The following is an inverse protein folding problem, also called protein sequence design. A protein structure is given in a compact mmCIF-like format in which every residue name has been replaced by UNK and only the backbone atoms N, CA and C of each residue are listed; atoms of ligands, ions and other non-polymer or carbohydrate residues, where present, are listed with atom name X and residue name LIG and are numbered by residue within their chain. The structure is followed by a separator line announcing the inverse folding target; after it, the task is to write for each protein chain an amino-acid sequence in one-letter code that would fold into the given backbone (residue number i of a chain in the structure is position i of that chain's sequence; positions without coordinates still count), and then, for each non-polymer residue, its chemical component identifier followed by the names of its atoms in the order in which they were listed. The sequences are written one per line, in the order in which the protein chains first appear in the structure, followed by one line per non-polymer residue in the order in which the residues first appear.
data_IF_048417161453
#
_entry.id   IF_048417161453
#
_cell.length_a   1.000
_cell.length_b   1.000
_cell.length_c   1.000
_cell.angle_alpha   90.00
_cell.angle_beta   90.00
_cell.angle_gamma   90.00
#
_symmetry.space_group_name_H-M   'P 1'
#
loop_
_entity.id
_entity.type
_entity.pdbx_description
1 polymer ?
#
# COMPACT_ATOMS: atom_id res chain seq x y z
N UNK A 1 29.73 48.62 -1.92
CA UNK A 1 29.97 48.29 -3.34
C UNK A 1 30.15 46.56 -3.00
N UNK A 2 29.41 45.95 -2.93
CA UNK A 2 29.40 44.85 -2.52
C UNK A 2 29.61 43.63 -3.28
N UNK A 3 30.31 42.42 -3.14
CA UNK A 3 30.90 41.23 -3.94
C UNK A 3 29.51 40.50 -4.16
N UNK A 4 27.84 40.78 -3.56
CA UNK A 4 26.66 40.31 -3.80
C UNK A 4 26.20 40.82 -4.94
N UNK A 5 26.46 42.23 -5.30
CA UNK A 5 25.91 43.05 -6.87
C UNK A 5 26.55 42.50 -7.40
N UNK A 6 28.10 42.03 -7.48
CA UNK A 6 28.60 41.30 -8.75
C UNK A 6 28.44 40.20 -8.91
N UNK A 7 28.60 39.16 -7.75
CA UNK A 7 28.15 38.17 -8.06
C UNK A 7 26.63 37.59 -9.22
N UNK A 8 25.62 38.79 -8.69
CA UNK A 8 23.81 38.88 -9.02
C UNK A 8 24.34 39.05 -10.64
N UNK A 9 24.74 40.86 -11.11
CA UNK A 9 25.27 41.20 -12.04
C UNK A 9 26.39 39.70 -13.27
N UNK A 10 26.89 39.08 -12.53
CA UNK A 10 27.75 38.08 -13.31
C UNK A 10 26.33 36.68 -13.96
N UNK A 11 26.02 36.61 -12.39
CA UNK A 11 24.44 35.48 -13.52
C UNK A 11 24.05 36.31 -14.33
N UNK A 12 23.25 37.11 -14.14
CA UNK A 12 22.69 37.82 -15.79
C UNK A 12 22.85 37.86 -16.53
N UNK A 13 24.45 38.33 -16.61
CA UNK A 13 25.45 38.31 -17.72
C UNK A 13 25.47 36.51 -18.64
N UNK A 14 26.22 35.69 -17.69
CA UNK A 14 25.70 34.34 -17.49
C UNK A 14 24.79 33.80 -18.29
N UNK A 15 23.73 34.40 -18.33
CA UNK A 15 22.00 33.66 -19.00
C UNK A 15 21.75 34.38 -20.05
N UNK A 16 22.46 35.68 -20.41
CA UNK A 16 22.31 36.50 -21.47
C UNK A 16 22.70 35.90 -22.50
N UNK A 17 23.76 35.77 -21.95
CA UNK A 17 24.91 34.74 -23.33
C UNK A 17 24.59 33.52 -23.73
N UNK A 18 23.69 32.61 -23.68
CA UNK A 18 23.75 31.44 -23.77
C UNK A 18 22.14 31.11 -23.62
N UNK A 19 21.84 31.82 -24.72
CA UNK A 19 19.94 31.45 -25.30
C UNK A 19 19.61 29.47 -24.86
N UNK A 20 20.24 28.99 -24.96
CA UNK A 20 20.22 27.35 -24.64
C UNK A 20 20.05 27.49 -22.91
N UNK A 21 20.09 28.22 -22.23
CA UNK A 21 20.19 27.86 -20.71
C UNK A 21 18.90 28.82 -20.18
N UNK A 22 18.13 29.22 -21.05
CA UNK A 22 17.07 29.94 -20.58
C UNK A 22 15.59 28.85 -20.63
N UNK A 23 14.66 29.13 -19.85
CA UNK A 23 13.74 28.56 -18.33
C UNK A 23 12.74 27.13 -19.36
N UNK A 24 13.29 26.26 -20.30
CA UNK A 24 12.43 25.26 -20.13
C UNK A 24 12.35 24.32 -19.68
N UNK A 25 13.22 24.48 -18.69
CA UNK A 25 13.31 23.42 -17.62
C UNK A 25 12.19 22.64 -16.88
N UNK A 26 11.47 24.19 -16.54
CA UNK A 26 9.97 23.68 -15.81
C UNK A 26 8.94 23.08 -16.94
N UNK A 27 8.67 23.38 -18.16
CA UNK A 27 7.61 22.63 -18.66
C UNK A 27 8.54 21.52 -19.21
N UNK A 28 9.56 21.32 -19.79
CA UNK A 28 10.13 19.78 -19.90
C UNK A 28 9.83 19.29 -18.55
N UNK A 29 10.38 19.73 -17.15
CA UNK A 29 9.92 18.80 -16.05
C UNK A 29 8.66 18.40 -15.94
N UNK A 30 8.15 19.35 -16.15
CA UNK A 30 6.03 19.17 -16.50
C UNK A 30 5.44 18.15 -17.27
N UNK A 31 5.88 18.53 -18.65
CA UNK A 31 6.04 17.58 -20.00
C UNK A 31 6.37 15.90 -19.22
N UNK A 32 7.51 15.48 -18.62
CA UNK A 32 8.48 14.69 -18.49
C UNK A 32 7.30 13.91 -17.00
N UNK A 33 7.30 14.62 -15.93
CA UNK A 33 6.17 14.35 -15.35
C UNK A 33 4.51 13.39 -15.90
N UNK A 34 4.36 14.59 -16.70
CA UNK A 34 2.89 14.56 -17.01
C UNK A 34 2.94 12.89 -18.29
N UNK A 35 3.99 12.89 -18.64
CA UNK A 35 4.70 11.80 -19.21
C UNK A 35 4.81 10.20 -18.57
N UNK A 36 5.70 10.39 -18.23
CA UNK A 36 5.35 9.66 -16.74
C UNK A 36 4.26 9.10 -15.96
N UNK A 37 3.22 9.83 -15.81
CA UNK A 37 2.12 9.94 -14.99
C UNK A 37 1.48 8.82 -16.32
N UNK A 38 1.00 9.67 -17.65
CA UNK A 38 0.33 8.51 -18.54
C UNK A 38 1.25 7.49 -18.57
N UNK A 39 2.73 7.30 -18.99
CA UNK A 39 3.19 5.56 -19.10
C UNK A 39 2.99 4.88 -17.88
N UNK A 40 2.57 5.71 -16.52
CA UNK A 40 2.27 4.71 -16.07
C UNK A 40 0.46 3.85 -15.78
N UNK A 41 -0.58 4.92 -16.17
CA UNK A 41 -1.35 4.22 -16.57
C UNK A 41 -1.71 3.46 -17.79
N UNK A 42 -0.76 3.50 -18.79
CA UNK A 42 -0.87 2.77 -19.96
C UNK A 42 -0.55 1.22 -19.72
N UNK A 43 0.30 0.57 -18.57
CA UNK A 43 0.28 -0.44 -18.05
C UNK A 43 -0.10 -0.99 -16.57
N UNK A 44 -1.67 -0.20 -15.96
CA UNK A 44 -2.28 -0.73 -15.25
C UNK A 44 -3.89 -1.00 -15.76
N UNK A 45 -4.04 -2.46 -15.57
CA UNK A 45 -5.59 -2.63 -15.68
C UNK A 45 -6.03 -2.52 -14.49
N UNK A 46 -6.85 -1.72 -14.44
CA UNK A 46 -8.57 -1.25 -13.58
C UNK A 46 -9.68 -2.18 -14.24
N UNK A 47 -9.78 -3.13 -13.33
CA UNK A 47 -11.09 -3.85 -13.43
C UNK A 47 -12.37 -3.06 -11.94
N UNK A 48 -13.04 -2.58 -12.49
CA UNK A 48 -13.94 -1.92 -11.61
C UNK A 48 -14.79 -3.16 -11.61
N UNK A 49 -15.26 -3.39 -9.95
CA UNK A 49 -16.12 -4.84 -8.98
C UNK A 49 -17.53 -4.19 -9.42
N UNK A 50 -17.82 -3.06 -8.42
CA UNK A 50 -18.73 -2.43 -7.98
C UNK A 50 -18.64 -1.07 -7.43
N UNK A 51 -19.94 -0.52 -7.66
CA UNK A 51 -19.75 0.91 -6.86
C UNK A 51 -19.94 0.67 -5.36
N UNK A 52 -19.25 1.26 -4.38
CA UNK A 52 -19.21 0.98 -3.49
C UNK A 52 -20.01 2.02 -2.12
N UNK A 53 -19.62 3.20 -2.18
CA UNK A 53 -19.88 4.34 -1.75
C UNK A 53 -19.63 5.63 -2.76
N UNK A 54 -21.22 5.98 -2.75
CA UNK A 54 -21.65 7.23 -3.52
C UNK A 54 -22.81 8.28 -2.38
N UNK A 55 -21.78 9.40 -2.04
CA UNK A 55 -22.05 10.21 -1.45
C UNK A 55 -22.46 11.77 -1.66
N UNK A 56 -23.19 12.71 -2.13
CA UNK A 56 -22.96 13.83 -3.20
C UNK A 56 -21.91 13.67 -4.31
N UNK A 57 -20.65 14.06 -3.94
CA UNK A 57 -19.45 14.25 -4.71
C UNK A 57 -18.84 13.21 -5.18
N UNK A 58 -18.66 12.43 -3.64
CA UNK A 58 -17.75 11.28 -3.49
C UNK A 58 -18.15 10.07 -3.74
N UNK A 59 -17.36 9.65 -4.89
CA UNK A 59 -17.63 8.32 -5.77
C UNK A 59 -16.50 7.60 -5.44
N UNK A 60 -17.00 5.85 -5.19
CA UNK A 60 -15.81 5.12 -4.15
C UNK A 60 -16.10 3.88 -5.19
N UNK A 61 -15.86 3.61 -5.89
CA UNK A 61 -15.94 2.36 -6.85
C UNK A 61 -14.85 1.01 -6.07
N UNK A 62 -14.89 0.01 -5.42
CA UNK A 62 -14.27 -0.86 -5.28
C UNK A 62 -13.92 -1.69 -6.97
N UNK A 63 -12.32 -1.23 -6.96
CA UNK A 63 -11.82 -1.56 -8.07
C UNK A 63 -10.04 -2.29 -8.11
N UNK A 64 -10.02 -3.32 -8.81
CA UNK A 64 -8.77 -4.20 -8.19
C UNK A 64 -7.92 -3.57 -9.49
N UNK A 65 -6.78 -3.19 -9.33
CA UNK A 65 -5.30 -2.23 -9.49
C UNK A 65 -4.71 -3.61 -10.04
N UNK A 66 -4.30 -3.97 -11.26
CA UNK A 66 -2.85 -4.40 -11.42
C UNK A 66 -2.24 -3.79 -12.89
N UNK A 67 -0.95 -3.79 -11.79
CA UNK A 67 0.12 -2.99 -12.31
C UNK A 67 1.32 -4.46 -12.42
N UNK A 68 2.49 -3.47 -13.00
CA UNK A 68 4.10 -3.97 -12.57
C UNK A 68 4.29 -4.61 -11.34
N UNK A 69 4.24 -4.00 -10.55
CA UNK A 69 4.63 -4.00 -9.21
C UNK A 69 3.67 -5.07 -8.28
N UNK A 70 1.84 -4.58 -8.70
CA UNK A 70 1.15 -5.82 -7.92
C UNK A 70 1.24 -7.26 -8.13
N UNK A 71 1.76 -7.02 -9.90
CA UNK A 71 1.91 -8.65 -10.53
C UNK A 71 2.99 -9.10 -9.62
N UNK A 72 4.31 -8.36 -9.34
CA UNK A 72 5.15 -9.23 -9.06
C UNK A 72 4.50 -9.46 -6.94
N UNK A 73 4.18 -8.51 -6.59
CA UNK A 73 3.64 -8.63 -5.10
C UNK A 73 2.46 -10.21 -4.90
N UNK A 74 1.87 -10.21 -6.18
CA UNK A 74 0.68 -11.08 -5.83
C UNK A 74 1.29 -12.38 -6.45
N UNK A 75 2.55 -12.50 -7.42
CA UNK A 75 3.43 -13.70 -7.04
C UNK A 75 4.19 -14.06 -5.70
N UNK A 76 4.77 -13.11 -5.19
CA UNK A 76 5.13 -13.09 -3.96
C UNK A 76 3.99 -13.22 -2.73
N UNK A 77 2.95 -12.83 -2.61
CA UNK A 77 1.82 -13.13 -1.63
C UNK A 77 1.82 -14.73 -1.68
N UNK A 78 1.35 -15.09 -2.84
CA UNK A 78 0.38 -16.20 -3.36
C UNK A 78 1.87 -17.33 -3.03
N UNK A 79 3.00 -17.40 -3.33
CA UNK A 79 3.74 -18.61 -3.24
C UNK A 79 4.24 -18.48 -2.44
N UNK A 80 4.47 -17.70 -1.33
CA UNK A 80 4.60 -17.49 0.35
C UNK A 80 3.26 -18.36 0.80
N UNK A 81 2.41 -17.82 0.59
CA UNK A 81 1.25 -18.29 1.25
C UNK A 81 0.72 -19.63 0.75
N UNK A 82 1.61 -20.12 -0.04
CA UNK A 82 1.09 -21.71 -0.55
C UNK A 82 2.05 -22.80 0.29
N UNK A 83 2.89 -22.01 0.70
CA UNK A 83 4.11 -23.02 1.30
C UNK A 83 3.93 -22.61 2.25
N UNK A 84 3.58 -21.30 3.13
CA UNK A 84 3.55 -21.63 4.49
C UNK A 84 1.87 -22.75 4.69
N UNK A 85 0.72 -22.75 3.61
CA UNK A 85 -0.35 -23.58 4.04
C UNK A 85 0.61 -25.19 3.85
N UNK A 86 0.83 -25.74 2.79
CA UNK A 86 1.87 -26.57 3.05
C UNK A 86 2.35 -27.44 4.46
N UNK A 87 3.19 -26.37 4.59
CA UNK A 87 4.17 -26.51 5.80
C UNK A 87 3.06 -26.67 6.82
N UNK A 88 2.22 -26.07 7.06
CA UNK A 88 0.77 -26.09 7.80
C UNK A 88 0.08 -26.87 8.14
N UNK A 89 -0.09 -27.61 7.11
CA UNK A 89 -0.76 -28.91 6.78
C UNK A 89 -0.12 -30.07 8.10
N UNK A 90 1.70 -30.63 7.83
CA UNK A 90 2.08 -31.62 8.57
C UNK A 90 2.32 -31.09 10.30
N UNK A 91 2.29 -29.36 10.43
CA UNK A 91 2.61 -28.81 11.55
C UNK A 91 1.36 -28.54 12.65
N UNK A 92 0.36 -28.88 12.11
CA UNK A 92 -0.92 -28.69 12.61
C UNK A 92 -2.14 -30.25 12.69
N UNK A 93 -1.27 -31.50 11.70
CA UNK A 93 -1.83 -32.41 11.91
C UNK A 93 -2.22 -33.17 13.25
N UNK A 94 -1.66 -32.86 14.10
CA UNK A 94 -2.36 -33.83 15.34
C UNK A 94 -3.19 -32.95 16.35
N UNK A 95 -3.19 -31.31 15.78
CA UNK A 95 -4.27 -30.30 16.51
C UNK A 95 -5.50 -30.24 16.16
N UNK A 96 -6.58 -30.47 17.31
CA UNK A 96 -7.94 -30.86 16.75
C UNK A 96 -8.21 -29.34 16.06
N UNK A 97 -7.77 -28.14 16.43
CA UNK A 97 -8.14 -27.05 15.80
C UNK A 97 -7.73 -25.93 14.18
N UNK A 98 -7.19 -27.58 13.66
CA UNK A 98 -6.32 -27.44 12.56
C UNK A 98 -7.43 -26.58 11.46
N UNK A 99 -8.56 -27.38 11.36
CA UNK A 99 -9.36 -25.92 10.62
C UNK A 99 -9.94 -24.59 10.43
N UNK A 100 -9.64 -24.12 12.08
CA UNK A 100 -9.95 -22.61 12.43
C UNK A 100 -8.43 -22.20 12.02
N UNK A 101 -7.44 -22.92 12.20
CA UNK A 101 -6.03 -22.68 11.98
C UNK A 101 -6.07 -21.97 10.52
N UNK A 102 -6.50 -22.62 9.42
CA UNK A 102 -6.60 -23.07 8.61
C UNK A 102 -7.33 -21.77 7.58
N UNK A 103 -8.84 -21.16 8.79
CA UNK A 103 -9.65 -20.55 8.05
C UNK A 103 -9.05 -19.04 8.30
N UNK A 104 -7.79 -18.61 9.65
CA UNK A 104 -7.80 -17.67 9.69
C UNK A 104 -6.03 -17.09 8.94
N UNK A 105 -5.15 -18.20 8.62
CA UNK A 105 -4.44 -18.40 7.70
C UNK A 105 -4.64 -18.17 6.10
N UNK A 106 -6.27 -18.62 5.77
CA UNK A 106 -6.81 -17.67 4.21
C UNK A 106 -7.10 -16.66 4.19
N UNK A 107 -7.78 -16.40 5.86
CA UNK A 107 -8.32 -14.76 5.74
C UNK A 107 -7.18 -13.82 5.83
N UNK A 108 -6.12 -14.25 6.24
CA UNK A 108 -4.82 -13.42 6.04
C UNK A 108 -4.30 -13.12 4.84
N UNK A 109 -4.53 -13.74 3.80
CA UNK A 109 -3.71 -14.21 2.63
C UNK A 109 -4.94 -13.32 1.78
N UNK A 110 -6.30 -13.71 1.68
CA UNK A 110 -7.42 -12.53 1.47
C UNK A 110 -7.32 -11.82 1.61
N UNK A 111 -6.99 -11.14 2.42
CA UNK A 111 -6.99 -9.70 3.43
C UNK A 111 -5.58 -9.17 3.01
N UNK A 112 -4.64 -9.68 2.45
CA UNK A 112 -3.36 -9.33 2.13
C UNK A 112 -3.60 -9.22 0.33
N UNK A 113 -4.31 -9.90 -0.44
CA UNK A 113 -4.35 -9.73 -1.40
C UNK A 113 -5.49 -8.42 -1.96
N UNK A 114 -6.24 -8.17 -0.95
CA UNK A 114 -7.26 -7.03 -1.26
C UNK A 114 -6.22 -5.65 -1.24
N UNK A 115 -5.48 -5.55 -0.12
CA UNK A 115 -4.41 -4.57 -0.24
C UNK A 115 -3.82 -4.21 -1.30
N UNK A 116 -3.38 -5.29 -1.71
CA UNK A 116 -1.77 -4.74 -2.59
C UNK A 116 -2.41 -4.89 -4.06
N UNK A 117 -3.72 -5.42 -4.21
CA UNK A 117 -4.85 -4.86 -5.57
C UNK A 117 -5.62 -3.41 -5.33
N UNK A 118 -5.61 -2.84 -4.42
CA UNK A 118 -6.00 -1.63 -4.24
C UNK A 118 -6.04 -0.66 -4.67
N UNK A 119 -7.28 0.02 -5.46
CA UNK A 119 -6.93 0.54 -6.22
C UNK A 119 -7.29 2.20 -5.57
N UNK A 120 -7.89 2.37 -4.61
CA UNK A 120 -8.11 3.72 -3.68
C UNK A 120 -7.64 3.78 -2.19
N UNK A 121 -7.03 4.75 -1.87
CA UNK A 121 -6.58 4.73 -0.19
C UNK A 121 -7.50 3.96 0.56
N UNK A 122 -9.06 4.28 0.43
CA UNK A 122 -10.54 3.44 1.54
C UNK A 122 -10.27 2.21 1.22
N UNK A 123 -10.37 1.57 0.39
CA UNK A 123 -9.98 0.33 0.09
C UNK A 123 -8.43 -0.67 0.59
N UNK A 124 -7.58 0.38 0.49
CA UNK A 124 -6.41 -0.21 0.90
C UNK A 124 -6.47 -0.16 2.50
N UNK A 125 -7.06 0.78 2.89
CA UNK A 125 -7.23 0.87 4.12
C UNK A 125 -8.18 -0.44 4.92
N UNK A 126 -9.43 -0.96 3.93
CA UNK A 126 -10.22 -2.14 4.51
C UNK A 126 -8.88 -3.18 4.41
N UNK A 127 -8.44 -3.51 3.50
CA UNK A 127 -6.89 -4.64 2.91
C UNK A 127 -6.18 -4.29 4.42
N UNK A 128 -5.95 -3.44 4.94
CA UNK A 128 -5.01 -2.91 6.26
C UNK A 128 -5.59 -3.83 7.48
N UNK A 129 -6.68 -2.90 7.74
CA UNK A 129 -7.52 -3.16 8.59
C UNK A 129 -7.95 -5.10 8.73
N UNK A 130 -8.15 -5.78 7.75
CA UNK A 130 -8.22 -7.02 7.32
C UNK A 130 -6.96 -8.16 8.00
N UNK A 131 -5.62 -7.47 7.51
CA UNK A 131 -4.46 -8.24 7.66
C UNK A 131 -4.20 -7.92 9.55
N UNK A 132 -4.28 -6.56 9.75
CA UNK A 132 -4.01 -6.46 11.15
C UNK A 132 -5.10 -7.56 11.95
N UNK A 133 -6.17 -8.01 11.63
CA UNK A 133 -7.36 -8.65 12.18
C UNK A 133 -6.75 -10.16 12.56
N UNK A 134 -6.71 -10.53 11.32
CA UNK A 134 -6.25 -11.98 10.95
C UNK A 134 -5.16 -12.47 11.42
N UNK A 135 -3.57 -11.44 11.65
CA UNK A 135 -2.67 -11.38 12.24
C UNK A 135 -3.08 -11.47 13.87
N UNK A 136 -4.37 -10.64 14.47
CA UNK A 136 -4.69 -10.94 15.76
C UNK A 136 -4.89 -12.31 16.26
N UNK A 137 -5.65 -12.60 15.33
CA UNK A 137 -6.86 -14.10 15.26
C UNK A 137 -5.57 -15.32 15.40
N UNK A 138 -4.46 -14.63 14.40
CA UNK A 138 -3.20 -16.14 14.70
C UNK A 138 -2.33 -15.87 15.57
N UNK A 139 -2.09 -14.79 16.03
CA UNK A 139 -1.02 -14.86 17.33
C UNK A 139 -1.74 -15.17 18.43
N UNK A 140 -3.06 -14.73 18.58
CA UNK A 140 -4.01 -15.71 19.81
C UNK A 140 -4.59 -16.86 19.41
N UNK A 141 -3.94 -17.71 18.46
CA UNK A 141 -4.81 -18.99 18.41
C UNK A 141 -4.68 -19.81 19.14
N UNK A 142 -3.87 -19.52 19.74
CA UNK A 142 -3.81 -20.51 21.46
C UNK A 142 -4.40 -19.87 22.65
N UNK A 143 -5.50 -18.98 22.52
CA UNK A 143 -5.89 -18.49 23.41
C UNK A 143 -6.38 -18.91 25.15
N UNK A 144 -5.97 -20.12 25.02
CA UNK A 144 -5.71 -20.64 26.28
C UNK A 144 -4.41 -20.22 27.20
N UNK A 145 -3.31 -19.84 26.65
CA UNK A 145 -1.95 -19.48 27.00
C UNK A 145 -2.19 -18.02 27.77
N UNK A 146 -2.00 -17.48 28.36
CA UNK A 146 -2.02 -16.07 28.72
C UNK A 146 -0.93 -15.36 27.97
N UNK A 147 0.25 -15.73 28.22
CA UNK A 147 1.24 -15.24 26.91
C UNK A 147 1.01 -14.94 25.70
N UNK A 148 0.14 -15.78 25.17
CA UNK A 148 -0.37 -15.51 24.08
C UNK A 148 -1.40 -14.23 23.86
N UNK A 149 -2.41 -14.88 24.39
CA UNK A 149 -2.70 -13.06 24.68
C UNK A 149 -3.02 -12.54 24.89
N UNK A 150 -1.84 -11.58 25.65
CA UNK A 150 -0.82 -10.76 26.15
C UNK A 150 0.14 -10.45 24.86
N UNK A 151 0.72 -11.06 24.12
CA UNK A 151 1.31 -10.32 22.80
C UNK A 151 -0.04 -10.32 21.80
N UNK A 152 -1.01 -10.67 21.43
CA UNK A 152 -1.84 -10.61 20.60
C UNK A 152 -3.18 -9.26 20.96
N UNK A 153 -2.90 -8.85 22.36
CA UNK A 153 -3.71 -7.76 22.78
C UNK A 153 -2.20 -6.69 22.37
N UNK A 154 -0.98 -6.93 22.75
CA UNK A 154 0.35 -6.09 22.10
C UNK A 154 -0.02 -5.75 20.48
N UNK A 155 -0.21 -6.58 20.11
CA UNK A 155 0.07 -6.23 18.19
C UNK A 155 -0.86 -5.76 17.98
N UNK A 156 -2.28 -6.23 18.62
CA UNK A 156 -3.72 -5.41 17.60
C UNK A 156 -3.57 -3.70 18.40
N UNK A 157 -3.38 -3.96 19.84
CA UNK A 157 -3.04 -1.97 20.24
C UNK A 157 -2.04 -1.25 19.46
N UNK A 158 -0.57 -1.70 19.07
CA UNK A 158 -0.14 -1.04 18.35
C UNK A 158 -0.63 -1.10 17.05
N UNK A 159 -1.18 -1.74 16.40
CA UNK A 159 -1.71 -1.33 14.58
C UNK A 159 -2.83 -0.32 14.99
N UNK A 160 -3.60 -0.57 16.13
CA UNK A 160 -4.29 0.78 16.13
C UNK A 160 -3.95 1.95 15.89
N UNK A 161 -3.08 2.33 16.77
CA UNK A 161 -1.79 3.60 16.80
C UNK A 161 -1.59 3.59 14.99
N UNK A 162 -1.09 2.85 14.46
CA UNK A 162 -0.42 3.14 12.97
C UNK A 162 -2.07 3.49 12.04
N UNK A 163 -3.45 2.74 12.71
CA UNK A 163 -4.39 2.47 11.71
C UNK A 163 -4.92 4.14 12.09
N UNK A 164 -4.91 4.38 13.20
CA UNK A 164 -5.44 6.30 13.48
C UNK A 164 -4.44 7.37 12.57
N UNK A 165 -3.42 6.82 12.36
CA UNK A 165 -2.51 7.88 11.34
C UNK A 165 -3.05 7.55 10.37
N UNK A 166 -3.08 6.62 9.55
CA UNK A 166 -3.16 6.28 8.32
C UNK A 166 -4.71 7.02 7.95
N UNK A 167 -5.77 7.23 8.97
CA UNK A 167 -7.20 7.39 8.57
C UNK A 167 -6.90 9.25 8.86
N UNK A 168 -5.96 9.60 9.57
CA UNK A 168 -5.67 11.31 9.31
C UNK A 168 -5.33 10.96 7.93
N UNK A 169 -4.65 10.18 7.02
CA UNK A 169 -3.47 10.80 6.16
C UNK A 169 -4.70 10.47 5.11
N UNK A 170 -6.03 9.41 5.41
CA UNK A 170 -6.87 9.82 4.34
C UNK A 170 -8.22 10.55 4.28
N UNK A 171 -8.02 11.42 5.30
CA UNK A 171 -9.00 12.40 5.54
C UNK A 171 -8.54 13.98 5.73
N UNK A 172 -7.38 13.99 5.46
CA UNK A 172 -6.43 15.61 5.32
C UNK A 172 -6.09 15.66 3.88
#
# INVERSE_FOLDING_TARGET
CDLADEVIIQRENILAEDPHIAPDTEAEADGDAEQHAKRGTEHSALHPVFDWIQSGDLHVAWALRVDALTAVMLVVVTSVSALVHLYSWGYMAEDPSQPRFFAYLSLFTFAMLMLVTADSLIQMFFGWEGVGLASYLLIGFWYHKPSANAAALKAFVVNRVGDFGFSLGIFG
#
